data_IF_143812949595
#
_entry.id   IF_143812949595
#
_cell.length_a   1.000
_cell.length_b   1.000
_cell.length_c   1.000
_cell.angle_alpha   90.00
_cell.angle_beta   90.00
_cell.angle_gamma   90.00
#
_symmetry.space_group_name_H-M   'P 1'
#
loop_
_entity.id
_entity.type
_entity.pdbx_description
1 polymer ?
#
# COMPACT_ATOMS: atom_id res chain seq x y z
N UNK A 1 -36.77 62.84 -28.48
CA UNK A 1 -36.88 62.28 -27.42
C UNK A 1 -35.89 60.79 -28.58
N UNK A 2 -34.84 60.75 -28.35
CA UNK A 2 -33.58 59.50 -28.74
C UNK A 2 -33.42 58.91 -27.72
N UNK A 3 -33.89 57.81 -27.61
CA UNK A 3 -33.19 57.31 -26.55
C UNK A 3 -31.74 56.21 -27.13
N UNK A 4 -30.75 56.05 -26.69
CA UNK A 4 -29.31 55.86 -27.52
C UNK A 4 -29.31 55.14 -26.25
N UNK A 5 -29.26 53.12 -26.73
CA UNK A 5 -29.16 52.42 -26.46
C UNK A 5 -27.66 51.83 -26.73
N UNK A 6 -26.87 52.32 -24.77
CA UNK A 6 -25.50 51.87 -24.99
C UNK A 6 -25.38 50.08 -24.94
N UNK A 7 -25.13 49.55 -26.11
CA UNK A 7 -24.91 48.02 -25.35
C UNK A 7 -23.55 47.87 -24.75
N UNK A 8 -23.13 47.67 -23.96
CA UNK A 8 -22.04 47.17 -22.54
C UNK A 8 -21.44 46.01 -23.41
N UNK A 9 -20.66 45.45 -24.44
CA UNK A 9 -19.80 44.44 -24.71
C UNK A 9 -18.75 44.07 -23.40
N UNK A 10 -19.41 43.40 -22.72
CA UNK A 10 -18.55 42.06 -21.98
C UNK A 10 -17.65 41.26 -22.83
N UNK A 11 -16.45 41.85 -22.64
CA UNK A 11 -15.50 40.99 -23.20
C UNK A 11 -14.88 40.34 -22.19
N UNK A 12 -15.79 38.79 -22.17
CA UNK A 12 -15.90 37.63 -21.54
C UNK A 12 -14.28 37.48 -22.33
N UNK A 13 -12.85 37.46 -20.86
CA UNK A 13 -11.96 37.40 -21.44
C UNK A 13 -11.85 35.83 -20.07
N UNK A 14 -12.37 35.20 -20.86
CA UNK A 14 -11.89 33.81 -20.73
C UNK A 14 -10.39 33.63 -20.80
N UNK A 15 -9.72 33.64 -19.82
CA UNK A 15 -8.66 32.85 -19.24
C UNK A 15 -8.65 31.69 -20.02
N UNK A 16 -7.90 31.42 -21.35
CA UNK A 16 -8.24 29.87 -21.70
C UNK A 16 -6.53 29.65 -20.19
N UNK A 17 -6.67 29.12 -19.52
CA UNK A 17 -5.40 28.39 -19.17
C UNK A 17 -4.81 27.39 -20.38
N UNK A 18 -3.53 28.14 -20.63
CA UNK A 18 -2.57 27.34 -21.44
C UNK A 18 -2.24 26.22 -20.84
N UNK A 19 -3.61 24.87 -21.20
CA UNK A 19 -2.96 23.40 -20.91
C UNK A 19 -1.42 23.66 -21.06
N UNK A 20 -0.62 23.80 -20.35
CA UNK A 20 1.11 23.58 -20.71
C UNK A 20 0.91 22.23 -21.42
N UNK A 21 1.93 22.68 -23.05
CA UNK A 21 2.07 21.00 -23.79
C UNK A 21 2.52 20.35 -22.80
N UNK A 22 1.87 19.20 -23.48
CA UNK A 22 2.44 18.07 -22.39
C UNK A 22 3.94 17.90 -22.05
N UNK A 23 4.45 17.24 -21.37
CA UNK A 23 5.63 17.55 -21.46
C UNK A 23 5.56 16.51 -22.33
N UNK A 24 7.31 16.66 -23.33
CA UNK A 24 7.68 15.82 -23.93
C UNK A 24 9.43 15.34 -23.45
N UNK A 25 9.86 14.24 -23.42
CA UNK A 25 10.88 13.88 -22.61
C UNK A 25 12.08 14.19 -24.19
N UNK A 26 12.80 14.88 -23.76
CA UNK A 26 14.42 15.14 -24.66
C UNK A 26 14.22 13.80 -25.78
N UNK A 27 14.10 14.32 -26.94
CA UNK A 27 14.22 13.13 -27.88
C UNK A 27 14.88 12.14 -27.87
N UNK A 28 16.38 12.78 -27.44
CA UNK A 28 17.14 11.64 -27.74
C UNK A 28 17.40 11.10 -26.81
N UNK A 29 16.82 11.27 -25.64
CA UNK A 29 17.09 10.68 -24.33
C UNK A 29 15.90 9.44 -24.72
N UNK A 30 14.67 9.84 -24.98
CA UNK A 30 13.19 9.04 -25.47
C UNK A 30 13.67 7.95 -26.63
N UNK A 31 14.63 8.41 -27.65
CA UNK A 31 14.75 7.45 -28.42
C UNK A 31 15.64 6.61 -28.21
N UNK A 32 16.75 6.69 -27.02
CA UNK A 32 18.10 5.59 -26.05
C UNK A 32 16.56 4.65 -25.49
N UNK A 33 16.33 5.59 -24.35
CA UNK A 33 14.80 4.95 -23.83
C UNK A 33 14.29 3.96 -24.58
N UNK A 34 13.89 4.34 -25.37
CA UNK A 34 12.41 3.65 -26.20
C UNK A 34 13.62 2.09 -27.28
N UNK A 35 15.14 2.25 -27.50
CA UNK A 35 15.67 1.02 -27.69
C UNK A 35 15.99 0.47 -26.72
N UNK A 36 15.98 0.79 -25.76
CA UNK A 36 16.11 -0.18 -24.16
C UNK A 36 15.38 -1.15 -24.26
N UNK A 37 15.11 -2.50 -24.35
CA UNK A 37 14.30 -3.13 -23.93
C UNK A 37 13.94 -3.39 -22.38
N UNK A 38 14.84 -2.66 -21.76
CA UNK A 38 14.05 -2.60 -20.05
C UNK A 38 13.01 -1.15 -20.17
N UNK A 39 12.92 -0.54 -21.17
CA UNK A 39 11.93 0.80 -21.02
C UNK A 39 10.51 0.25 -21.64
N UNK A 40 10.81 -0.73 -22.75
CA UNK A 40 9.39 -1.12 -23.25
C UNK A 40 8.98 -2.05 -21.43
N UNK A 41 9.63 -2.69 -20.85
CA UNK A 41 8.94 -3.72 -19.93
C UNK A 41 8.43 -2.76 -18.62
N UNK A 42 9.18 -1.23 -18.04
CA UNK A 42 8.82 -0.81 -17.54
C UNK A 42 7.51 0.08 -17.73
N UNK A 43 8.00 0.84 -19.02
CA UNK A 43 6.69 1.51 -19.64
C UNK A 43 4.93 0.54 -20.07
N UNK A 44 5.23 -0.49 -20.54
CA UNK A 44 3.71 -1.50 -20.55
C UNK A 44 3.90 -1.79 -19.66
N UNK A 45 4.54 -1.71 -18.05
CA UNK A 45 4.10 -1.87 -17.13
C UNK A 45 2.55 -1.61 -16.54
N UNK A 46 1.33 -2.23 -17.19
CA UNK A 46 -0.10 -2.22 -16.65
C UNK A 46 -0.27 -1.74 -15.17
N UNK A 47 -0.55 -0.39 -15.23
CA UNK A 47 -1.27 0.50 -14.07
C UNK A 47 -1.87 0.00 -13.42
N UNK A 48 -2.55 -1.65 -14.17
CA UNK A 48 -3.77 -1.99 -13.30
C UNK A 48 -2.79 -2.61 -12.16
N UNK A 49 -1.57 -2.80 -12.20
CA UNK A 49 -0.59 -4.00 -11.60
C UNK A 49 0.05 -2.80 -10.09
N UNK A 50 -0.40 -1.95 -10.25
CA UNK A 50 0.76 -0.53 -9.28
C UNK A 50 -0.08 -0.89 -8.07
N UNK A 51 0.03 -1.06 -7.10
CA UNK A 51 -0.56 -0.66 -5.61
C UNK A 51 -1.36 -1.56 -5.60
N UNK A 52 -2.89 -1.01 -4.69
CA UNK A 52 -3.97 -1.44 -4.31
C UNK A 52 -4.52 -2.55 -5.11
N UNK A 53 -4.73 -1.33 -6.18
CA UNK A 53 -5.68 -2.38 -7.41
C UNK A 53 -5.23 -3.97 -7.63
N UNK A 54 -3.62 -4.35 -7.64
CA UNK A 54 -3.48 -5.50 -7.79
C UNK A 54 -4.11 -6.01 -6.71
N UNK A 55 -3.83 -5.61 -5.47
CA UNK A 55 -4.94 -6.46 -4.18
C UNK A 55 -6.23 -6.36 -4.53
N UNK A 56 -6.56 -5.69 -4.90
CA UNK A 56 -8.55 -5.52 -5.10
C UNK A 56 -8.75 -6.84 -5.80
N UNK A 57 -7.67 -6.98 -7.36
CA UNK A 57 -8.13 -7.91 -8.09
C UNK A 57 -7.60 -9.01 -8.06
N UNK A 58 -6.89 -9.80 -6.55
CA UNK A 58 -6.41 -11.09 -6.21
C UNK A 58 -8.13 -11.81 -6.10
N UNK A 59 -7.92 -13.15 -7.11
CA UNK A 59 -8.99 -14.22 -6.93
C UNK A 59 -9.24 -14.00 -5.47
N UNK A 60 -10.76 -14.19 -4.73
CA UNK A 60 -11.04 -14.69 -3.37
C UNK A 60 -11.94 -15.76 -3.38
N UNK A 61 -10.96 -17.10 -3.05
CA UNK A 61 -11.24 -18.08 -3.08
C UNK A 61 -12.18 -18.58 -2.20
N UNK A 62 -12.17 -17.92 -1.04
CA UNK A 62 -13.64 -17.65 0.17
C UNK A 62 -14.20 -16.47 0.51
N UNK A 63 -14.77 -15.89 0.80
CA UNK A 63 -15.07 -15.13 1.73
C UNK A 63 -16.23 -15.35 2.76
N UNK A 64 -16.92 -14.60 3.53
CA UNK A 64 -17.51 -14.88 4.66
C UNK A 64 -17.74 -13.01 5.03
N UNK A 65 -19.25 -12.61 5.06
CA UNK A 65 -19.82 -11.41 5.20
C UNK A 65 -19.92 -11.05 6.74
N UNK A 66 -18.97 -10.40 7.80
CA UNK A 66 -19.34 -9.90 9.04
C UNK A 66 -20.18 -9.12 8.91
N UNK A 67 -21.71 -9.31 9.30
CA UNK A 67 -22.66 -8.55 9.54
C UNK A 67 -22.61 -7.09 10.63
N UNK A 68 -23.68 -5.56 9.35
CA UNK A 68 -23.17 -4.81 10.06
C UNK A 68 -24.75 -4.08 10.41
N UNK A 69 -24.72 -3.45 9.31
CA UNK A 69 -26.36 -3.04 9.83
C UNK A 69 -27.36 -4.01 10.09
N UNK A 70 -27.47 -5.13 9.31
CA UNK A 70 -28.11 -6.14 9.97
C UNK A 70 -28.14 -6.80 10.90
N UNK A 71 -27.04 -6.61 11.98
CA UNK A 71 -27.12 -7.03 12.91
C UNK A 71 -26.28 -6.14 14.19
N UNK A 72 -26.92 -5.17 13.58
CA UNK A 72 -26.34 -3.38 14.41
C UNK A 72 -26.44 -3.88 16.39
N UNK A 73 -27.19 -4.31 16.37
CA UNK A 73 -27.61 -4.66 17.83
C UNK A 73 -26.35 -5.51 18.62
N UNK A 74 -25.77 -6.55 17.67
CA UNK A 74 -24.49 -6.52 18.29
C UNK A 74 -23.23 -6.11 18.12
N UNK A 75 -23.09 -4.89 17.41
CA UNK A 75 -22.09 -4.11 17.50
C UNK A 75 -21.80 -3.02 18.90
N UNK A 76 -20.13 -2.59 18.82
CA UNK A 76 -19.89 -2.38 20.38
C UNK A 76 -19.44 -1.12 19.82
N UNK A 77 -19.06 0.10 20.32
CA UNK A 77 -18.84 1.48 19.63
C UNK A 77 -18.04 2.08 21.66
N UNK A 78 -17.16 2.25 20.84
CA UNK A 78 -15.98 3.07 21.96
C UNK A 78 -15.48 4.29 21.27
N UNK A 79 -14.99 5.37 22.61
CA UNK A 79 -15.00 6.92 22.41
C UNK A 79 -15.71 7.66 22.34
N UNK A 80 -16.21 8.74 21.80
CA UNK A 80 -16.62 10.09 21.27
C UNK A 80 -17.59 9.61 20.31
N UNK A 81 -19.14 10.10 20.30
CA UNK A 81 -19.87 9.98 19.25
C UNK A 81 -20.92 9.13 19.58
N UNK A 82 -21.74 8.47 18.50
CA UNK A 82 -23.02 7.60 18.68
C UNK A 82 -23.53 6.83 17.21
N UNK A 83 -23.05 5.95 17.17
CA UNK A 83 -23.53 4.77 15.63
C UNK A 83 -24.88 4.91 15.72
N UNK A 84 -25.55 4.76 14.42
CA UNK A 84 -26.80 3.90 14.14
C UNK A 84 -26.68 3.53 12.37
N UNK A 85 -27.36 2.92 11.76
CA UNK A 85 -27.88 2.39 10.69
C UNK A 85 -27.91 3.47 9.46
N UNK A 86 -27.63 3.56 8.83
CA UNK A 86 -27.81 4.55 7.44
C UNK A 86 -28.22 4.01 6.38
N UNK A 87 -29.50 3.95 5.73
CA UNK A 87 -29.67 3.42 4.60
C UNK A 87 -29.92 3.95 3.48
N UNK A 88 -29.47 5.19 3.22
CA UNK A 88 -29.42 6.01 2.50
C UNK A 88 -27.71 6.62 1.84
N UNK A 89 -26.51 6.54 2.40
CA UNK A 89 -25.42 6.35 2.57
C UNK A 89 -24.69 4.79 2.55
N UNK A 90 -24.82 4.26 1.52
CA UNK A 90 -24.55 2.74 1.40
C UNK A 90 -23.82 2.52 0.09
N UNK A 91 -23.01 1.52 0.23
CA UNK A 91 -22.28 0.47 -0.93
C UNK A 91 -22.89 -0.68 -1.67
N UNK A 92 -23.42 -1.33 -0.48
CA UNK A 92 -23.86 -2.62 -0.69
C UNK A 92 -25.45 -3.11 -0.70
N UNK A 93 -25.87 -1.74 -0.09
CA UNK A 93 -27.55 -1.70 -0.71
C UNK A 93 -28.65 -1.83 0.53
N UNK A 94 -27.52 -2.60 1.72
CA UNK A 94 -28.39 -3.07 2.90
C UNK A 94 -28.50 -1.90 4.05
N UNK A 95 -27.58 -0.72 4.22
CA UNK A 95 -27.26 -0.05 4.87
C UNK A 95 -25.59 0.10 5.58
N UNK A 96 -25.32 0.79 5.64
CA UNK A 96 -23.73 1.19 6.51
C UNK A 96 -24.28 1.37 8.34
N UNK A 97 -23.14 1.40 8.66
CA UNK A 97 -23.29 1.68 10.15
C UNK A 97 -22.33 3.08 9.86
N UNK A 98 -22.89 3.92 10.62
CA UNK A 98 -22.60 5.34 10.67
C UNK A 98 -21.95 5.94 11.94
N UNK A 99 -20.86 6.30 12.14
CA UNK A 99 -20.45 6.83 13.60
C UNK A 99 -20.43 8.55 13.28
N UNK A 100 -21.74 9.16 13.80
CA UNK A 100 -21.01 10.60 14.22
C UNK A 100 -20.48 10.98 15.77
N UNK A 101 -18.94 11.81 15.33
CA UNK A 101 -18.33 12.36 16.38
C UNK A 101 -17.68 13.53 16.24
N UNK A 102 -17.47 14.05 17.59
CA UNK A 102 -16.39 15.53 17.16
C UNK A 102 -15.36 15.00 16.70
N UNK A 103 -14.47 15.99 15.60
CA UNK A 103 -13.74 15.73 14.98
C UNK A 103 -12.54 15.99 16.07
N UNK A 104 -12.29 16.57 17.01
CA UNK A 104 -11.81 17.06 18.22
C UNK A 104 -11.65 17.05 19.51
N UNK A 105 -11.32 16.64 20.57
CA UNK A 105 -11.49 16.72 22.25
C UNK A 105 -11.28 18.20 22.57
N UNK A 106 -11.08 19.12 21.49
CA UNK A 106 -10.33 20.42 22.05
C UNK A 106 -9.05 20.80 21.80
N UNK A 107 -8.15 21.37 22.35
CA UNK A 107 -6.86 21.79 22.20
C UNK A 107 -6.00 21.36 23.49
N UNK A 108 -4.92 20.72 23.18
CA UNK A 108 -4.19 20.29 24.40
C UNK A 108 -3.25 21.65 24.48
N UNK A 109 -2.92 22.84 23.73
CA UNK A 109 -2.05 23.76 23.51
C UNK A 109 -2.92 24.63 22.36
N UNK A 110 -2.06 25.48 21.80
CA UNK A 110 -2.65 26.53 20.82
C UNK A 110 -2.06 25.94 19.30
N UNK A 111 -1.70 25.16 19.38
CA UNK A 111 -0.92 24.26 18.29
C UNK A 111 -0.66 22.99 18.34
N UNK A 112 -1.49 21.84 19.14
CA UNK A 112 -1.71 20.55 19.33
C UNK A 112 -3.52 20.08 19.47
N UNK A 113 -3.88 19.59 18.64
CA UNK A 113 -5.58 19.64 18.99
C UNK A 113 -5.23 17.82 19.92
N UNK A 114 -6.08 17.67 20.15
CA UNK A 114 -6.39 16.67 20.99
C UNK A 114 -7.41 15.82 20.28
N UNK A 115 -7.01 14.76 19.20
CA UNK A 115 -8.23 14.23 18.52
C UNK A 115 -8.58 13.13 18.92
N UNK A 116 -9.96 12.86 18.56
CA UNK A 116 -10.90 11.70 18.76
C UNK A 116 -10.72 10.62 18.17
N UNK A 117 -10.52 9.26 19.17
CA UNK A 117 -10.36 8.38 18.14
C UNK A 117 -11.54 7.32 18.66
N UNK A 118 -12.30 7.34 17.74
CA UNK A 118 -14.13 6.83 17.96
C UNK A 118 -13.40 5.39 17.05
N UNK A 119 -14.16 4.59 17.71
CA UNK A 119 -14.08 2.62 17.21
C UNK A 119 -15.27 2.04 17.01
N UNK A 120 -15.64 1.73 16.07
CA UNK A 120 -16.64 0.45 16.14
C UNK A 120 -16.08 -0.42 16.01
N UNK A 121 -16.76 -1.62 16.69
CA UNK A 121 -16.01 -2.84 16.86
C UNK A 121 -17.19 -4.12 16.27
N UNK A 122 -16.94 -4.77 15.44
CA UNK A 122 -17.84 -5.95 15.21
C UNK A 122 -17.28 -7.23 16.43
N UNK A 123 -17.63 -7.35 17.61
CA UNK A 123 -17.61 -8.26 17.88
C UNK A 123 -17.46 -10.28 17.21
N UNK A 124 -16.73 -11.16 17.75
CA UNK A 124 -16.70 -12.43 17.32
C UNK A 124 -16.77 -13.27 18.64
N UNK A 125 -18.03 -14.46 18.52
CA UNK A 125 -17.45 -15.14 19.50
C UNK A 125 -16.43 -16.45 19.72
N UNK A 126 -15.20 -15.64 20.16
CA UNK A 126 -13.47 -16.17 19.59
C UNK A 126 -13.51 -17.57 19.00
N UNK A 127 -13.70 -17.30 17.63
CA UNK A 127 -13.76 -17.84 16.48
C UNK A 127 -12.42 -18.38 15.50
N UNK A 128 -12.20 -19.22 15.13
CA UNK A 128 -10.71 -19.18 15.02
C UNK A 128 -10.95 -19.25 13.29
N UNK A 129 -10.33 -18.35 12.79
CA UNK A 129 -10.20 -17.29 11.32
C UNK A 129 -8.93 -17.68 10.44
N UNK A 130 -8.16 -19.01 11.19
CA UNK A 130 -6.74 -19.26 10.40
C UNK A 130 -6.78 -19.84 9.40
N UNK A 131 -8.50 -19.92 8.50
CA UNK A 131 -9.04 -19.91 7.03
C UNK A 131 -8.56 -18.83 6.44
N UNK A 132 -8.85 -17.86 7.21
CA UNK A 132 -9.23 -16.39 6.06
C UNK A 132 -7.83 -15.87 6.65
N UNK A 133 -7.68 -14.94 5.28
CA UNK A 133 -5.93 -14.47 5.54
C UNK A 133 -5.96 -12.75 5.04
N UNK A 134 -7.23 -12.58 4.64
CA UNK A 134 -7.19 -10.82 4.51
C UNK A 134 -8.72 -10.45 5.34
N UNK A 135 -8.75 -9.07 5.79
CA UNK A 135 -10.09 -8.35 6.00
C UNK A 135 -10.09 -7.38 5.02
N UNK A 136 -11.41 -7.12 4.71
CA UNK A 136 -11.95 -5.87 4.13
C UNK A 136 -13.01 -5.27 4.51
N UNK A 137 -13.46 -3.52 3.69
CA UNK A 137 -14.27 -3.34 4.73
C UNK A 137 -14.13 -1.82 3.43
N UNK A 138 -15.45 -1.28 3.31
CA UNK A 138 -15.78 0.02 2.21
C UNK A 138 -15.73 1.25 3.51
N UNK A 139 -15.17 2.11 3.65
CA UNK A 139 -15.44 3.26 4.46
C UNK A 139 -15.31 4.77 3.48
N UNK A 140 -16.44 5.17 4.48
CA UNK A 140 -16.53 6.62 4.08
C UNK A 140 -16.71 7.85 5.00
N UNK A 141 -16.17 9.02 5.11
CA UNK A 141 -16.05 9.90 5.62
C UNK A 141 -16.57 11.61 4.93
N UNK A 142 -17.48 11.71 5.77
CA UNK A 142 -17.58 12.92 5.75
C UNK A 142 -17.12 14.00 6.56
N UNK A 143 -16.86 14.77 6.27
CA UNK A 143 -15.89 15.41 7.10
C UNK A 143 -15.61 16.92 5.97
N UNK A 144 -16.24 18.07 6.28
CA UNK A 144 -16.32 19.14 5.68
C UNK A 144 -14.91 20.03 6.09
N UNK A 145 -14.29 20.40 4.57
CA UNK A 145 -13.15 21.04 5.00
C UNK A 145 -11.76 20.32 5.53
N UNK A 146 -12.00 19.24 5.82
CA UNK A 146 -11.16 18.21 6.25
C UNK A 146 -10.12 17.47 5.09
N UNK A 147 -8.46 17.64 5.24
CA UNK A 147 -7.94 17.42 4.01
C UNK A 147 -7.81 15.82 3.89
N UNK A 148 -7.43 15.63 5.44
CA UNK A 148 -6.65 14.45 5.47
C UNK A 148 -7.46 13.55 7.03
N UNK A 149 -7.98 12.34 7.02
CA UNK A 149 -7.89 11.30 7.70
C UNK A 149 -7.93 10.03 7.63
N UNK A 150 -7.17 9.44 8.68
CA UNK A 150 -6.81 8.36 8.90
C UNK A 150 -7.98 7.13 9.54
N UNK A 151 -7.93 6.12 8.99
CA UNK A 151 -8.80 4.83 9.24
C UNK A 151 -7.64 3.81 9.63
N UNK A 152 -8.07 3.27 11.45
CA UNK A 152 -7.18 2.40 12.04
C UNK A 152 -8.12 0.94 11.85
N UNK A 153 -7.06 -0.17 11.51
CA UNK A 153 -8.31 -1.36 11.79
C UNK A 153 -7.22 -2.36 12.67
N UNK A 154 -8.11 -2.71 13.43
CA UNK A 154 -7.47 -3.61 14.50
C UNK A 154 -8.22 -4.75 14.41
N UNK A 155 -7.22 -6.17 14.77
CA UNK A 155 -7.50 -7.62 15.06
C UNK A 155 -7.46 -7.95 16.48
N UNK A 156 -8.64 -8.51 16.95
CA UNK A 156 -8.57 -8.69 18.50
C UNK A 156 -8.29 -10.11 18.32
N UNK A 157 -7.59 -10.80 19.14
CA UNK A 157 -7.29 -12.56 19.32
C UNK A 157 -6.54 -12.55 20.68
N UNK A 158 -7.63 -13.57 21.27
CA UNK A 158 -6.70 -13.97 22.48
C UNK A 158 -6.43 -15.26 22.73
N UNK A 159 -6.33 -15.96 21.73
CA UNK A 159 -5.50 -17.17 21.33
C UNK A 159 -3.80 -16.89 21.27
N UNK A 160 -3.05 -17.09 20.57
CA UNK A 160 -1.41 -17.25 20.33
C UNK A 160 -1.28 -15.71 20.46
N UNK A 161 -0.29 -15.27 20.30
CA UNK A 161 0.09 -13.87 20.01
C UNK A 161 1.57 -14.02 19.56
N UNK A 162 1.72 -12.87 18.07
CA UNK A 162 3.36 -12.93 18.10
C UNK A 162 3.80 -12.22 19.18
N UNK A 163 3.44 -11.42 19.65
CA UNK A 163 3.93 -10.25 20.49
C UNK A 163 3.32 -10.58 22.41
N UNK A 164 4.09 -11.25 22.82
CA UNK A 164 3.51 -11.51 24.21
C UNK A 164 3.53 -10.32 25.17
N UNK A 165 2.74 -9.27 24.39
CA UNK A 165 2.58 -7.86 24.86
C UNK A 165 0.86 -7.78 25.65
N UNK A 166 0.80 -7.29 26.44
CA UNK A 166 -0.34 -7.16 27.60
C UNK A 166 -1.79 -6.05 26.97
N UNK A 167 -1.49 -6.39 25.31
CA UNK A 167 -2.34 -5.63 24.84
C UNK A 167 -3.07 -6.82 24.41
N UNK A 168 -4.61 -5.95 23.79
CA UNK A 168 -5.53 -6.23 23.96
C UNK A 168 -5.76 -6.73 22.08
N UNK A 169 -4.98 -6.46 21.04
CA UNK A 169 -5.04 -6.76 20.16
C UNK A 169 -3.63 -7.44 19.45
N UNK A 170 -3.74 -8.78 18.61
CA UNK A 170 -3.30 -8.96 17.74
C UNK A 170 -2.45 -7.99 16.50
N UNK A 171 -3.04 -7.62 15.94
CA UNK A 171 -2.37 -6.27 15.35
C UNK A 171 -3.18 -5.39 14.72
N UNK A 172 -2.80 -4.26 14.05
CA UNK A 172 -3.47 -2.98 13.80
C UNK A 172 -3.09 -2.66 12.20
N UNK A 173 -3.92 -1.62 11.44
CA UNK A 173 -3.35 -1.33 10.27
C UNK A 173 -3.77 -0.09 10.26
N UNK A 174 -3.05 0.95 9.85
CA UNK A 174 -3.62 2.37 9.27
C UNK A 174 -3.63 2.35 7.94
N UNK A 175 -4.43 3.29 7.52
CA UNK A 175 -4.79 3.43 5.69
C UNK A 175 -4.92 5.11 6.35
N UNK A 176 -4.27 6.12 5.15
CA UNK A 176 -5.22 7.56 4.68
C UNK A 176 -6.89 7.31 4.06
N UNK A 177 -7.60 7.82 4.64
CA UNK A 177 -8.71 7.61 3.92
C UNK A 177 -9.15 9.48 3.55
N UNK A 178 -9.90 9.63 2.20
CA UNK A 178 -9.85 10.96 2.12
C UNK A 178 -11.36 11.56 1.78
N UNK A 179 -11.84 12.14 2.23
CA UNK A 179 -13.11 12.42 2.45
C UNK A 179 -14.18 12.78 1.37
N UNK A 180 -15.09 12.31 1.65
CA UNK A 180 -16.48 12.49 0.71
C UNK A 180 -16.27 11.23 -0.36
N UNK A 181 -15.68 10.41 -0.39
CA UNK A 181 -15.92 9.29 -1.38
C UNK A 181 -15.99 8.13 -0.19
N UNK A 182 -16.38 7.05 -1.13
CA UNK A 182 -15.90 5.79 -0.57
C UNK A 182 -14.89 5.17 -0.75
N UNK A 183 -14.25 4.05 -0.03
CA UNK A 183 -12.95 3.68 -0.24
C UNK A 183 -12.82 2.13 0.27
N UNK A 184 -12.38 1.48 -0.52
CA UNK A 184 -12.34 -0.24 -0.30
C UNK A 184 -11.06 -0.22 0.46
N UNK A 185 -11.09 -0.64 1.97
CA UNK A 185 -9.75 -1.16 2.47
C UNK A 185 -9.53 -2.48 2.43
N UNK A 186 -8.65 -2.59 2.26
CA UNK A 186 -7.91 -4.21 1.94
C UNK A 186 -6.80 -4.21 3.09
N UNK A 187 -6.98 -5.49 3.85
CA UNK A 187 -5.43 -5.45 5.05
C UNK A 187 -5.47 -7.31 4.89
N UNK A 188 -4.17 -7.56 4.16
CA UNK A 188 -3.97 -9.10 4.07
C UNK A 188 -3.20 -9.18 5.75
N UNK A 189 -3.56 -10.61 6.38
CA UNK A 189 -3.51 -10.79 7.87
C UNK A 189 -2.64 -11.82 7.48
N UNK A 190 -1.47 -12.70 6.61
CA UNK A 190 -1.75 -13.56 6.94
C UNK A 190 -0.50 -13.97 8.41
N UNK A 191 0.43 -12.97 8.13
CA UNK A 191 1.24 -13.02 9.35
C UNK A 191 0.41 -13.16 10.94
N UNK A 192 -0.93 -12.60 11.21
CA UNK A 192 -1.28 -12.60 12.55
C UNK A 192 -1.85 -13.98 12.77
N UNK A 193 -1.82 -13.84 13.93
CA UNK A 193 -2.66 -14.85 14.96
C UNK A 193 -4.42 -14.87 15.02
N UNK A 194 -4.97 -16.04 14.21
CA UNK A 194 -6.19 -15.59 13.83
C UNK A 194 -6.86 -17.15 14.74
N UNK A 195 -6.51 -17.71 16.18
CA UNK A 195 -7.11 -19.24 16.50
C UNK A 195 -8.11 -18.42 17.43
N UNK A 196 -8.04 -17.39 17.55
CA UNK A 196 -9.22 -17.31 18.88
C UNK A 196 -9.63 -15.84 18.76
N UNK A 197 -9.83 -15.51 17.45
CA UNK A 197 -10.24 -14.32 17.50
C UNK A 197 -11.75 -13.60 17.94
N UNK A 198 -11.74 -12.72 19.09
CA UNK A 198 -12.78 -11.92 19.23
C UNK A 198 -13.46 -10.77 18.86
N UNK A 199 -12.75 -10.12 17.35
CA UNK A 199 -13.50 -9.22 16.54
C UNK A 199 -12.38 -8.26 15.91
N UNK A 200 -13.61 -7.70 15.19
CA UNK A 200 -12.36 -6.58 14.22
C UNK A 200 -13.17 -5.04 14.71
N UNK A 201 -12.40 -4.20 14.75
CA UNK A 201 -12.85 -3.31 14.60
C UNK A 201 -12.35 -1.98 14.04
N UNK A 202 -12.65 -0.77 13.67
CA UNK A 202 -12.54 0.25 12.47
C UNK A 202 -12.52 1.62 13.67
N UNK A 203 -11.67 2.32 13.77
CA UNK A 203 -11.20 3.35 14.12
C UNK A 203 -11.56 4.61 13.05
N UNK A 204 -11.49 5.72 13.44
CA UNK A 204 -11.47 7.49 12.54
C UNK A 204 -10.50 8.23 13.66
N UNK A 205 -9.70 9.16 12.76
CA UNK A 205 -8.70 9.68 13.41
C UNK A 205 -8.44 10.73 12.48
N UNK A 206 -8.95 11.80 12.52
CA UNK A 206 -8.32 13.14 11.87
C UNK A 206 -6.99 13.33 11.88
N UNK A 207 -6.53 13.44 11.17
CA UNK A 207 -4.94 14.07 10.80
C UNK A 207 -4.28 15.43 10.62
N UNK A 208 -5.53 16.28 9.84
CA UNK A 208 -5.10 17.41 9.34
C UNK A 208 -6.63 18.42 9.29
N UNK A 209 -6.63 19.54 9.95
CA UNK A 209 -7.96 20.47 9.61
C UNK A 209 -7.25 21.86 9.46
N UNK A 210 -7.75 22.72 8.35
CA UNK A 210 -7.71 23.92 8.50
C UNK A 210 -8.33 24.85 9.35
N UNK A 211 -8.47 26.23 9.69
CA UNK A 211 -9.59 26.75 10.53
C UNK A 211 -10.70 26.82 9.50
N UNK A 212 -11.40 26.78 10.38
CA UNK A 212 -12.78 26.70 9.72
C UNK A 212 -13.38 25.15 9.13
N UNK A 213 -12.53 24.21 9.42
CA UNK A 213 -12.85 22.79 8.93
C UNK A 213 -14.14 22.14 9.81
N UNK A 214 -14.90 21.37 9.29
CA UNK A 214 -15.72 20.99 10.45
C UNK A 214 -15.26 20.46 11.72
N UNK A 215 -16.07 20.82 13.29
CA UNK A 215 -15.82 20.44 14.09
C UNK A 215 -16.48 19.33 14.74
N UNK A 216 -16.96 18.46 13.71
CA UNK A 216 -17.88 17.22 13.29
C UNK A 216 -17.50 16.82 12.31
N UNK A 217 -17.47 15.08 12.44
CA UNK A 217 -17.27 14.36 11.40
C UNK A 217 -18.04 12.81 11.42
N UNK A 218 -18.42 12.30 10.26
CA UNK A 218 -19.35 10.81 10.31
C UNK A 218 -18.76 10.31 9.40
N UNK A 219 -18.41 8.99 10.08
CA UNK A 219 -18.05 7.73 9.58
C UNK A 219 -18.74 6.75 9.17
N UNK A 220 -18.31 5.89 7.94
CA UNK A 220 -19.39 4.93 7.84
C UNK A 220 -18.88 3.95 6.90
N UNK A 221 -19.34 2.80 7.49
CA UNK A 221 -18.44 1.57 7.24
C UNK A 221 -19.86 0.41 6.83
N UNK A 222 -19.28 -0.11 5.92
CA UNK A 222 -20.44 -0.99 5.54
C UNK A 222 -19.33 -2.31 4.42
N UNK A 223 -20.28 -3.34 4.11
CA UNK A 223 -19.58 -4.32 3.52
C UNK A 223 -18.03 -5.14 4.12
N UNK A 224 -18.52 -5.13 5.66
CA UNK A 224 -16.94 -5.68 6.07
C UNK A 224 -17.17 -7.14 5.99
N UNK A 225 -15.77 -7.72 5.07
CA UNK A 225 -15.79 -9.50 4.72
C UNK A 225 -14.22 -9.55 5.40
N UNK A 226 -14.25 -11.05 5.84
CA UNK A 226 -13.26 -11.84 5.83
C UNK A 226 -13.05 -12.83 4.83
N UNK A 227 -11.95 -12.86 4.25
CA UNK A 227 -11.79 -13.84 3.08
C UNK A 227 -10.23 -14.73 3.24
N UNK A 228 -10.47 -15.06 2.20
CA UNK A 228 -9.11 -16.34 2.29
C UNK A 228 -8.45 -15.99 0.21
N UNK A 229 -7.34 -15.33 0.19
CA UNK A 229 -6.92 -15.21 -1.19
C UNK A 229 -5.20 -15.45 -1.30
N UNK A 230 -4.62 -15.67 -2.48
CA UNK A 230 -3.37 -15.84 -2.30
C UNK A 230 -2.79 -14.67 -1.41
N UNK A 231 -2.51 -14.65 -0.67
CA UNK A 231 -1.71 -13.73 0.51
C UNK A 231 -0.70 -13.27 0.37
N UNK A 232 0.21 -12.04 0.39
CA UNK A 232 1.70 -12.24 0.11
C UNK A 232 1.80 -11.77 1.83
N UNK A 233 3.34 -12.22 2.29
CA UNK A 233 3.92 -12.42 3.38
C UNK A 233 4.57 -10.79 3.66
N UNK A 234 4.28 -10.06 4.51
CA UNK A 234 4.22 -8.78 4.87
C UNK A 234 5.87 -8.86 5.55
N UNK A 235 6.10 -9.34 6.37
CA UNK A 235 6.73 -9.29 7.18
C UNK A 235 8.48 -9.70 6.85
N UNK A 236 8.41 -9.66 5.46
CA UNK A 236 10.16 -9.29 5.09
C UNK A 236 10.97 -10.17 5.17
N UNK A 237 10.95 -10.54 6.32
CA UNK A 237 12.10 -11.29 7.10
C UNK A 237 12.13 -12.68 7.26
N UNK A 238 10.77 -13.62 7.37
CA UNK A 238 10.52 -15.05 7.39
C UNK A 238 10.28 -15.44 5.80
N UNK A 239 10.98 -16.38 5.56
CA UNK A 239 10.77 -16.93 3.92
C UNK A 239 9.73 -18.31 4.04
N UNK A 240 9.13 -18.28 3.31
CA UNK A 240 8.05 -19.61 3.39
C UNK A 240 8.96 -20.96 3.08
N UNK A 241 8.72 -21.83 3.59
CA UNK A 241 9.63 -22.71 3.49
C UNK A 241 9.52 -23.41 2.11
N UNK A 242 8.96 -22.58 1.09
CA UNK A 242 9.21 -23.18 -0.38
C UNK A 242 9.32 -21.84 -1.19
N UNK A 243 10.40 -20.62 -0.37
CA UNK A 243 10.73 -20.10 -0.91
C UNK A 243 12.09 -19.37 -0.60
N UNK A 244 12.32 -18.60 -1.70
CA UNK A 244 14.17 -18.49 -1.52
C UNK A 244 13.68 -17.24 -1.71
N UNK A 245 14.73 -16.06 -0.64
CA UNK A 245 15.02 -14.76 -1.11
C UNK A 245 16.70 -14.46 -2.01
N UNK A 246 16.46 -14.16 -3.13
CA UNK A 246 17.45 -13.65 -3.83
C UNK A 246 17.48 -12.08 -4.29
N UNK A 247 17.98 -11.49 -5.31
CA UNK A 247 18.25 -10.39 -5.86
C UNK A 247 17.60 -10.94 -7.18
N UNK A 248 16.16 -10.71 -7.55
CA UNK A 248 15.82 -10.65 -9.08
C UNK A 248 16.08 -10.19 -9.70
N UNK A 249 17.08 -8.89 -9.44
CA UNK A 249 17.48 -8.39 -10.66
C UNK A 249 18.71 -9.02 -11.49
N UNK A 250 19.42 -10.50 -10.56
CA UNK A 250 20.53 -10.73 -10.42
C UNK A 250 21.85 -10.36 -10.48
N UNK A 251 22.97 -10.31 -10.59
CA UNK A 251 24.27 -10.36 -9.84
C UNK A 251 25.46 -9.42 -10.98
N UNK A 252 25.84 -9.12 -10.60
CA UNK A 252 27.08 -8.46 -10.99
C UNK A 252 27.71 -9.80 -11.24
N UNK A 253 29.18 -10.03 -12.64
CA UNK A 253 30.63 -10.66 -12.13
C UNK A 253 30.89 -9.91 -11.06
N UNK A 254 31.85 -11.11 -10.38
CA UNK A 254 33.16 -10.39 -8.97
C UNK A 254 32.40 -9.56 -8.09
N UNK A 255 31.44 -9.58 -7.75
CA UNK A 255 30.23 -9.08 -6.82
C UNK A 255 29.42 -10.51 -5.88
N UNK A 256 29.69 -9.91 -4.77
CA UNK A 256 28.80 -11.00 -3.69
C UNK A 256 27.44 -11.45 -4.11
N UNK A 257 27.26 -12.75 -4.24
CA UNK A 257 26.34 -13.36 -4.65
C UNK A 257 25.71 -14.27 -3.95
N UNK A 258 24.33 -13.94 -3.42
CA UNK A 258 24.00 -14.88 -2.46
C UNK A 258 22.63 -14.71 -2.57
N UNK A 259 22.10 -16.44 -1.83
CA UNK A 259 20.64 -15.81 -1.59
C UNK A 259 20.49 -16.78 -0.22
N UNK A 260 19.61 -16.79 0.55
CA UNK A 260 18.57 -16.94 1.95
C UNK A 260 17.59 -18.06 1.56
N UNK A 261 17.62 -19.09 2.42
CA UNK A 261 16.61 -19.69 2.54
C UNK A 261 16.44 -20.03 4.10
N UNK A 262 15.32 -20.45 4.22
CA UNK A 262 14.96 -21.20 6.12
C UNK A 262 14.16 -21.90 6.05
N UNK A 263 14.58 -23.01 7.27
CA UNK A 263 13.73 -24.38 7.61
C UNK A 263 13.62 -25.44 6.31
N UNK A 264 15.56 -25.31 5.34
CA UNK A 264 15.47 -26.42 4.86
C UNK A 264 16.68 -27.04 5.30
N UNK A 265 16.27 -28.62 5.15
CA UNK A 265 17.44 -29.70 5.96
C UNK A 265 18.15 -29.61 5.24
N UNK A 266 18.54 -29.36 3.99
CA UNK A 266 19.70 -29.59 2.73
C UNK A 266 21.16 -28.95 3.30
N UNK A 267 22.13 -29.02 2.86
CA UNK A 267 23.24 -28.25 3.26
C UNK A 267 24.23 -28.25 1.62
N UNK A 268 23.96 -28.77 0.43
CA UNK A 268 24.28 -28.72 -0.65
C UNK A 268 23.17 -27.78 -1.51
N UNK A 269 23.40 -26.93 -2.53
CA UNK A 269 22.98 -26.25 -3.23
C UNK A 269 23.43 -26.58 -4.73
N UNK A 270 22.69 -26.00 -5.31
CA UNK A 270 23.00 -26.16 -7.09
C UNK A 270 22.71 -24.50 -7.61
N UNK A 271 23.58 -24.25 -8.24
CA UNK A 271 23.54 -23.12 -9.80
C UNK A 271 23.01 -23.77 -10.80
N UNK A 272 22.26 -23.85 -11.26
CA UNK A 272 22.12 -24.06 -12.97
C UNK A 272 21.12 -23.13 -14.25
N UNK A 273 21.79 -23.62 -14.92
CA UNK A 273 21.92 -22.50 -16.24
C UNK A 273 20.52 -23.11 -16.64
N UNK A 274 19.67 -21.77 -16.94
CA UNK A 274 18.34 -21.73 -16.89
C UNK A 274 17.99 -22.22 -18.20
N UNK A 275 18.72 -22.31 -19.22
CA UNK A 275 18.44 -22.82 -21.10
C UNK A 275 18.53 -24.22 -20.91
N UNK A 276 19.28 -24.81 -19.90
CA UNK A 276 19.80 -26.28 -20.77
C UNK A 276 19.56 -27.25 -19.11
N UNK A 277 19.53 -26.17 -17.73
CA UNK A 277 19.41 -27.20 -16.49
C UNK A 277 20.17 -28.04 -15.83
N UNK A 278 21.05 -27.62 -16.88
CA UNK A 278 22.64 -27.89 -16.27
C UNK A 278 22.99 -27.68 -15.13
N UNK A 279 23.56 -28.15 -13.91
CA UNK A 279 24.02 -28.02 -13.29
C UNK A 279 25.97 -27.09 -13.31
N UNK A 280 26.03 -25.90 -13.20
CA UNK A 280 27.02 -25.25 -13.26
C UNK A 280 27.96 -24.71 -12.39
N UNK A 281 27.15 -24.93 -10.93
CA UNK A 281 28.05 -24.75 -9.83
C UNK A 281 27.31 -25.13 -8.73
N UNK A 282 27.87 -25.96 -7.66
CA UNK A 282 27.77 -26.59 -6.87
C UNK A 282 28.24 -25.63 -5.09
N UNK A 283 27.58 -25.63 -4.18
CA UNK A 283 28.23 -25.19 -3.11
C UNK A 283 27.22 -25.45 -1.56
N UNK A 284 28.07 -25.21 -0.37
CA UNK A 284 27.50 -25.76 0.47
C UNK A 284 26.56 -24.59 1.65
N UNK A 285 25.76 -24.86 1.86
CA UNK A 285 24.94 -23.39 2.54
C UNK A 285 25.21 -23.81 4.20
N UNK A 286 25.22 -22.10 4.91
CA UNK A 286 25.95 -21.36 6.14
C UNK A 286 25.45 -21.35 6.96
N UNK A 287 24.89 -20.77 8.25
CA UNK A 287 24.60 -20.60 8.85
C UNK A 287 24.42 -18.72 8.64
N UNK A 288 22.84 -18.51 8.33
CA UNK A 288 23.06 -16.85 8.26
C UNK A 288 24.16 -16.44 9.18
N UNK A 289 23.29 -17.15 11.00
CA UNK A 289 24.17 -16.90 12.27
C UNK A 289 24.43 -18.04 12.71
N UNK A 290 25.94 -17.32 13.07
CA UNK A 290 26.80 -18.50 14.12
C UNK A 290 26.11 -18.69 15.96
N UNK A 291 25.60 -17.67 15.96
CA UNK A 291 24.86 -17.65 17.64
C UNK A 291 23.52 -18.40 17.27
N UNK A 292 23.55 -19.54 18.03
CA UNK A 292 22.41 -20.19 18.15
C UNK A 292 21.60 -19.80 18.83
N UNK A 293 21.69 -18.57 19.71
CA UNK A 293 20.82 -18.08 20.57
C UNK A 293 19.88 -17.26 19.30
N UNK A 294 20.07 -16.95 18.56
CA UNK A 294 19.81 -15.55 17.50
C UNK A 294 19.45 -16.45 16.27
N UNK A 295 19.59 -17.75 15.88
CA UNK A 295 19.36 -18.35 14.80
C UNK A 295 17.77 -19.22 14.65
N UNK A 296 17.60 -18.19 13.31
CA UNK A 296 16.20 -18.35 13.13
C UNK A 296 16.14 -19.26 11.90
N UNK A 297 17.19 -20.40 11.67
CA UNK A 297 16.73 -21.13 10.88
C UNK A 297 17.50 -20.66 9.27
N UNK A 298 17.75 -19.29 9.02
CA UNK A 298 18.44 -19.33 7.83
C UNK A 298 19.36 -19.52 7.44
N UNK A 299 20.02 -20.23 6.11
CA UNK A 299 21.06 -20.90 5.56
C UNK A 299 21.36 -19.58 4.44
N UNK A 300 22.68 -19.21 4.00
CA UNK A 300 23.28 -18.74 3.24
C UNK A 300 23.47 -19.42 2.16
N UNK A 301 23.27 -19.06 0.86
CA UNK A 301 23.36 -19.97 -0.25
C UNK A 301 24.61 -18.43 -0.86
N UNK A 302 25.63 -18.93 -0.89
CA UNK A 302 27.14 -18.33 -1.40
C UNK A 302 27.71 -18.86 -2.79
N UNK A 303 27.28 -18.33 -4.06
CA UNK A 303 27.85 -18.39 -4.85
C UNK A 303 28.51 -17.50 -5.53
N UNK A 304 29.26 -16.28 -4.91
CA UNK A 304 30.15 -15.59 -5.15
C UNK A 304 31.54 -15.59 -6.20
N UNK A 305 31.75 -16.97 -6.13
CA UNK A 305 32.96 -17.61 -6.69
C UNK A 305 32.16 -17.74 -8.36
N UNK A 306 31.30 -17.80 -8.78
CA UNK A 306 30.70 -18.29 -9.87
C UNK A 306 30.72 -16.86 -10.78
N UNK A 307 30.90 -16.86 -12.06
CA UNK A 307 31.55 -15.52 -12.25
C UNK A 307 31.12 -15.42 -13.95
N UNK A 308 30.74 -16.66 -14.37
CA UNK A 308 30.24 -16.83 -15.90
C UNK A 308 29.20 -16.22 -16.46
N UNK A 309 28.72 -14.89 -16.70
CA UNK A 309 27.26 -14.28 -17.63
C UNK A 309 26.60 -15.15 -18.26
N UNK A 310 25.25 -15.38 -17.84
CA UNK A 310 23.96 -16.04 -18.22
C UNK A 310 23.09 -15.59 -17.27
N UNK A 311 21.70 -16.46 -17.68
CA UNK A 311 20.49 -17.02 -17.00
C UNK A 311 20.73 -18.37 -16.13
N UNK A 312 20.04 -17.89 -15.03
CA UNK A 312 20.40 -19.08 -13.74
C UNK A 312 19.19 -19.36 -12.84
N UNK A 313 19.69 -20.17 -12.63
CA UNK A 313 18.40 -20.18 -11.62
C UNK A 313 19.07 -21.28 -9.93
N UNK A 314 18.77 -21.42 -8.64
CA UNK A 314 19.91 -22.18 -7.89
C UNK A 314 18.30 -22.84 -7.03
N UNK A 315 18.86 -23.75 -6.76
CA UNK A 315 18.21 -25.41 -5.95
C UNK A 315 18.96 -25.36 -4.99
N UNK A 316 18.04 -25.86 -3.39
CA UNK A 316 18.22 -26.77 -2.78
C UNK A 316 16.75 -27.83 -2.11
N UNK A 317 17.44 -28.93 -1.97
CA UNK A 317 16.05 -29.67 -1.77
C UNK A 317 15.08 -29.60 -2.56
N UNK A 318 14.23 -29.17 -2.38
CA UNK A 318 12.78 -29.21 -3.12
C UNK A 318 12.85 -27.36 -3.45
N UNK A 319 13.55 -26.33 -3.19
CA UNK A 319 13.53 -24.91 -3.34
C UNK A 319 13.90 -24.63 -4.33
N UNK A 320 13.55 -23.86 -5.37
CA UNK A 320 14.26 -23.45 -6.65
C UNK A 320 13.48 -21.96 -6.69
N UNK A 321 14.98 -21.19 -7.12
CA UNK A 321 14.25 -19.23 -7.20
C UNK A 321 13.89 -20.20 -8.93
N UNK A 322 13.58 -18.49 -9.24
CA UNK A 322 12.90 -18.22 -10.64
C UNK A 322 14.68 -17.72 -10.97
N UNK A 323 14.22 -17.78 -12.60
CA UNK A 323 15.53 -17.74 -13.12
C UNK A 323 15.75 -16.24 -13.10
N UNK A 324 17.61 -16.17 -13.17
CA UNK A 324 17.82 -14.27 -12.72
C UNK A 324 19.50 -14.43 -13.35
N UNK A 325 19.92 -13.35 -14.01
CA UNK A 325 20.77 -12.93 -14.84
C UNK A 325 22.21 -12.43 -13.96
N UNK A 326 23.51 -12.94 -14.13
CA UNK A 326 24.80 -12.67 -14.13
C UNK A 326 24.73 -12.02 -15.16
N UNK A 327 25.20 -10.85 -14.94
CA UNK A 327 25.34 -9.70 -15.73
C UNK A 327 26.02 -8.49 -15.69
N UNK A 328 26.77 -7.80 -16.34
CA UNK A 328 26.99 -6.33 -15.96
C UNK A 328 26.10 -5.49 -16.12
N UNK A 329 24.76 -5.81 -16.96
CA UNK A 329 23.52 -5.14 -17.02
C UNK A 329 22.46 -5.68 -15.83
N UNK A 330 22.88 -6.49 -14.83
CA UNK A 330 21.83 -6.78 -13.98
C UNK A 330 21.20 -5.72 -13.03
N UNK A 331 21.78 -4.76 -12.55
CA UNK A 331 20.88 -3.72 -12.01
C UNK A 331 20.09 -2.51 -13.20
N UNK A 332 20.01 -3.17 -14.21
CA UNK A 332 20.20 -2.17 -15.26
C UNK A 332 18.16 -1.87 -15.49
N UNK A 333 17.54 -2.81 -15.10
CA UNK A 333 16.01 -2.82 -14.75
C UNK A 333 15.71 -2.15 -13.87
N UNK A 334 16.57 -2.69 -12.33
CA UNK A 334 15.69 -2.14 -11.01
C UNK A 334 16.28 -0.30 -11.15
N UNK A 335 17.36 0.15 -11.91
CA UNK A 335 17.85 1.51 -12.45
C UNK A 335 16.47 2.19 -12.79
N UNK A 336 15.98 1.60 -14.04
CA UNK A 336 15.21 1.74 -14.36
C UNK A 336 13.58 2.13 -13.99
N UNK A 337 13.48 1.30 -13.05
CA UNK A 337 12.07 0.91 -12.12
C UNK A 337 12.08 2.16 -11.17
N UNK A 338 13.35 2.31 -10.63
CA UNK A 338 13.35 3.65 -9.79
C UNK A 338 13.47 4.85 -10.18
N UNK A 339 14.21 5.24 -11.56
CA UNK A 339 13.74 6.47 -12.55
C UNK A 339 12.03 6.62 -12.92
N UNK A 340 11.58 5.40 -13.29
CA UNK A 340 10.15 5.68 -13.55
C UNK A 340 9.42 5.78 -12.57
N UNK A 341 10.05 5.70 -11.19
CA UNK A 341 9.07 6.28 -9.88
C UNK A 341 9.22 7.40 -9.37
N UNK A 342 10.30 8.65 -9.79
CA UNK A 342 10.47 9.76 -9.64
C UNK A 342 9.78 10.33 -10.84
N UNK A 343 10.03 9.45 -12.06
CA UNK A 343 9.30 10.20 -13.35
C UNK A 343 7.73 10.74 -12.91
N UNK A 344 7.18 9.17 -12.23
CA UNK A 344 5.65 9.35 -12.03
C UNK A 344 5.23 10.53 -10.71
N UNK A 345 6.25 10.33 -9.87
CA UNK A 345 5.88 11.06 -9.02
C UNK A 345 5.81 12.63 -9.38
N UNK A 346 5.91 13.09 -10.36
CA UNK A 346 6.43 14.60 -10.65
C UNK A 346 4.99 15.04 -10.19
N UNK A 347 4.90 16.54 -9.65
CA UNK A 347 3.72 17.48 -9.89
C UNK A 347 3.69 18.20 -11.16
N UNK A 348 2.29 18.22 -11.24
CA UNK A 348 2.12 19.80 -12.61
C UNK A 348 1.89 18.40 -14.04
N UNK A 349 1.88 17.48 -14.11
CA UNK A 349 2.63 16.01 -15.08
C UNK A 349 1.40 14.87 -14.85
N UNK A 350 0.52 14.68 -15.82
CA UNK A 350 -0.96 13.79 -15.72
C UNK A 350 -0.22 12.39 -17.05
N UNK A 351 1.13 12.53 -17.24
CA UNK A 351 1.27 11.24 -18.57
C UNK A 351 1.47 9.93 -18.08
N UNK A 352 1.82 9.85 -16.45
CA UNK A 352 2.49 8.45 -15.97
C UNK A 352 0.52 8.04 -16.37
N UNK A 353 -0.48 8.31 -16.00
CA UNK A 353 -1.59 7.64 -16.09
C UNK A 353 -2.66 7.55 -14.21
N UNK A 354 -1.19 7.66 -12.95
CA UNK A 354 -0.98 7.40 -12.28
C UNK A 354 -1.63 8.07 -11.23
N UNK A 355 -1.87 9.65 -11.39
CA UNK A 355 -2.32 10.99 -10.85
C UNK A 355 -2.32 11.52 -11.78
N UNK A 356 -3.15 12.79 -11.71
CA UNK A 356 -3.85 13.77 -12.80
C UNK A 356 -3.07 14.75 -12.00
N UNK A 357 -2.70 15.87 -12.83
CA UNK A 357 -2.13 17.22 -12.34
C UNK A 357 -1.88 17.91 -11.17
N UNK A 358 -1.04 18.30 -10.22
CA UNK A 358 -1.42 18.12 -9.00
C UNK A 358 0.02 19.04 -8.52
N UNK A 359 -0.50 19.80 -7.48
CA UNK A 359 0.45 20.71 -7.04
C UNK A 359 0.62 22.55 -7.79
N UNK A 360 -0.47 22.64 -9.15
CA UNK A 360 -0.43 24.06 -9.90
C UNK A 360 -0.38 24.96 -8.63
N UNK A 361 -1.53 25.05 -7.92
CA UNK A 361 -1.67 25.91 -6.91
C UNK A 361 -0.62 26.25 -5.59
N UNK A 362 0.84 25.89 -5.87
CA UNK A 362 1.54 26.04 -4.80
C UNK A 362 2.32 27.29 -4.70
N UNK A 363 1.92 28.57 -3.87
CA UNK A 363 2.67 29.46 -4.02
C UNK A 363 4.19 29.60 -3.48
N UNK A 364 5.09 29.93 -3.60
CA UNK A 364 5.74 30.77 -2.71
C UNK A 364 5.93 32.44 -2.37
N UNK A 365 6.40 32.45 -0.85
CA UNK A 365 5.81 33.74 -0.33
C UNK A 365 7.48 34.19 0.04
N UNK A 366 7.28 35.72 -0.17
CA UNK A 366 8.50 36.05 -0.11
C UNK A 366 8.38 37.12 1.24
N UNK A 367 9.21 36.96 2.09
CA UNK A 367 9.15 38.56 3.27
C UNK A 367 8.53 39.74 3.01
N UNK A 368 8.89 40.14 1.93
CA UNK A 368 8.25 41.50 1.82
C UNK A 368 6.75 41.17 1.16
N UNK A 369 6.24 40.28 1.20
CA UNK A 369 4.63 39.76 0.90
C UNK A 369 4.73 39.61 -0.55
N UNK A 370 5.58 39.27 -1.47
CA UNK A 370 5.69 38.87 -3.10
C UNK A 370 4.75 37.34 -3.25
N UNK A 371 3.89 37.01 -3.48
CA UNK A 371 3.67 35.61 -3.73
C UNK A 371 4.58 35.27 -5.42
N UNK A 372 4.60 33.92 -5.72
CA UNK A 372 4.71 33.63 -6.92
C UNK A 372 4.62 32.18 -6.91
N UNK A 373 3.37 31.73 -8.29
CA UNK A 373 3.63 30.57 -8.33
C UNK A 373 4.35 29.60 -8.84
N UNK A 374 4.93 28.63 -7.94
CA UNK A 374 5.91 27.18 -8.61
C UNK A 374 5.04 26.36 -9.07
N UNK A 375 5.77 26.69 -10.22
CA UNK A 375 5.27 25.53 -11.89
C UNK A 375 5.60 24.31 -10.75
N UNK A 376 4.68 23.33 -11.01
CA UNK A 376 5.53 21.77 -10.35
C UNK A 376 6.44 21.68 -11.52
N UNK A 377 7.66 21.85 -10.64
CA UNK A 377 8.95 21.37 -11.48
C UNK A 377 8.85 19.37 -11.81
#
# INVERSE_FOLDING_TARGET
>A
MKYIIRTLLLACCCMQAQAQAPWKPDTELEKQLQQSNHVHRIMKANPAHAGLTRWEKKEVLKSRVLPLAEDFGALRHTGPGTIHVDRKVTVSGKGSVRLDTPASLGKKNPTNRNYATPEIIRPLDREDLREYNRFSVWVYVDALGVYLTFAGFTLYNEGEKIMPTPGRFEGQHFETVYPNKWQHIIWEIPDLYRDCVTGFSVNIMLAGAPAGASEHMSLYIDDMRIEKVEAENSRGFDLRKDAMAYCHSGYKPGARKQALVQHVPERTFSLHDAATGQTVYQGKASPLNQDKKQDKGFLVLDFSSFNTPGQYFLSIGDVQSKPFPIGNDAYLSTAWHTLNFFFSERCGFDQPGIHQECHQDVFAYHPDGRSMSIAGG
#
